data_IF_369148088270
#
_entry.id   IF_369148088270
#
_cell.length_a   1.000
_cell.length_b   1.000
_cell.length_c   1.000
_cell.angle_alpha   90.00
_cell.angle_beta   90.00
_cell.angle_gamma   90.00
#
_symmetry.space_group_name_H-M   'P 1'
#
loop_
_entity.id
_entity.type
_entity.pdbx_description
1 polymer ?
#
# COMPACT_ATOMS: atom_id res chain seq x y z
N UNK A 1 14.49 -12.49 -0.67
CA UNK A 1 14.23 -12.27 0.30
C UNK A 1 15.39 -10.54 1.17
N UNK A 2 15.13 -10.00 2.12
CA UNK A 2 15.44 -8.72 2.11
C UNK A 2 16.28 -9.27 3.22
N UNK A 3 17.55 -9.07 3.57
CA UNK A 3 18.65 -8.48 4.30
C UNK A 3 18.95 -7.18 4.87
N UNK A 4 18.85 -7.32 6.29
CA UNK A 4 18.84 -5.59 7.18
C UNK A 4 20.04 -5.99 7.69
N UNK A 5 21.31 -5.28 8.03
CA UNK A 5 22.36 -5.58 8.35
C UNK A 5 22.22 -4.19 9.74
N UNK A 6 22.29 -5.04 10.83
CA UNK A 6 21.90 -3.68 12.13
C UNK A 6 23.80 -3.17 12.52
N UNK A 7 23.02 -1.46 12.11
CA UNK A 7 24.18 -0.71 12.40
C UNK A 7 24.88 -0.71 13.67
N UNK A 8 26.35 -0.52 13.74
CA UNK A 8 26.96 -0.27 15.26
C UNK A 8 25.99 1.27 15.99
N UNK A 9 25.64 0.21 17.06
CA UNK A 9 25.08 1.41 18.38
C UNK A 9 23.58 1.77 18.52
N UNK A 10 22.95 0.71 16.74
CA UNK A 10 21.36 1.19 16.96
C UNK A 10 20.92 -0.29 17.85
N UNK A 11 19.81 1.03 18.45
CA UNK A 11 18.54 0.00 19.25
C UNK A 11 17.93 -1.03 17.86
N UNK A 12 17.82 -2.20 19.37
CA UNK A 12 17.21 -3.38 18.05
C UNK A 12 15.89 -3.08 17.92
N UNK A 13 15.11 -2.17 18.49
CA UNK A 13 13.90 -2.00 17.76
C UNK A 13 13.53 -1.60 16.59
N UNK A 14 14.82 -0.10 16.56
CA UNK A 14 14.60 0.32 15.40
C UNK A 14 15.41 -0.26 13.88
N UNK A 15 15.97 -1.02 14.58
CA UNK A 15 16.32 -2.34 13.30
C UNK A 15 15.27 -3.14 12.62
N UNK A 16 14.52 -4.09 13.78
CA UNK A 16 12.91 -4.60 13.35
C UNK A 16 12.24 -3.66 12.71
N UNK A 17 12.38 -2.30 12.94
CA UNK A 17 11.15 -1.40 12.57
C UNK A 17 11.38 -1.18 11.17
N UNK A 18 12.74 -1.05 10.66
CA UNK A 18 13.04 -1.02 9.21
C UNK A 18 13.16 -2.66 8.70
N UNK A 19 13.11 -3.34 9.16
CA UNK A 19 12.87 -5.05 9.53
C UNK A 19 11.37 -5.10 8.05
N UNK A 20 10.61 -4.88 9.46
CA UNK A 20 9.02 -4.79 8.89
C UNK A 20 8.53 -4.14 8.02
N UNK A 21 9.49 -2.89 7.54
CA UNK A 21 9.12 -2.02 6.37
C UNK A 21 9.70 -2.36 5.22
N UNK A 22 10.56 -3.47 5.20
CA UNK A 22 11.38 -4.01 4.14
C UNK A 22 10.49 -4.61 3.39
N UNK A 23 9.77 -5.72 4.58
CA UNK A 23 8.94 -6.25 4.17
C UNK A 23 7.84 -6.18 3.51
N UNK A 24 7.08 -5.24 4.17
CA UNK A 24 5.86 -4.09 3.27
C UNK A 24 6.08 -3.75 2.70
N UNK A 25 7.30 -3.07 2.07
CA UNK A 25 7.60 -2.14 1.24
C UNK A 25 8.29 -3.02 0.11
N UNK A 26 8.50 -4.55 -0.16
CA UNK A 26 8.81 -5.25 -0.96
C UNK A 26 7.40 -6.14 -1.74
N UNK A 27 6.28 -5.80 -0.71
CA UNK A 27 4.80 -6.65 -1.33
C UNK A 27 4.63 -8.02 -1.09
N UNK A 28 5.69 -8.66 -0.65
CA UNK A 28 5.20 -10.35 -0.76
C UNK A 28 4.61 -10.94 -0.29
N UNK A 29 4.31 -10.36 1.07
CA UNK A 29 2.13 -10.67 1.58
C UNK A 29 1.18 -10.46 0.57
N UNK A 30 1.34 -9.37 -0.07
CA UNK A 30 0.36 -8.64 -1.20
C UNK A 30 0.39 -9.69 -2.47
N UNK A 31 1.54 -10.05 -2.87
CA UNK A 31 1.98 -11.11 -4.17
C UNK A 31 1.26 -12.33 -3.86
N UNK A 32 1.56 -13.09 -2.27
CA UNK A 32 1.12 -14.07 -2.12
C UNK A 32 -0.23 -14.53 -2.06
N UNK A 33 -0.74 -13.23 -1.31
CA UNK A 33 -2.63 -13.39 -1.32
C UNK A 33 -2.91 -12.82 -2.93
N UNK A 34 -2.53 -12.48 -3.47
CA UNK A 34 -2.91 -12.46 -5.21
C UNK A 34 -2.71 -13.62 -5.46
N UNK A 35 -1.87 -13.91 -5.66
CA UNK A 35 -1.81 -15.40 -6.38
C UNK A 35 -2.08 -16.76 -5.39
N UNK A 36 -2.71 -16.84 -4.17
CA UNK A 36 -3.37 -17.83 -3.85
C UNK A 36 -4.60 -18.19 -4.34
N UNK A 37 -5.26 -17.22 -5.10
CA UNK A 37 -6.72 -17.70 -6.11
C UNK A 37 -6.67 -17.35 -7.26
N UNK A 38 -7.25 -18.12 -8.12
CA UNK A 38 -6.88 -17.94 -9.46
C UNK A 38 -8.31 -16.86 -9.98
N UNK A 39 -8.06 -15.53 -10.16
CA UNK A 39 -8.79 -14.17 -10.97
C UNK A 39 -9.32 -14.06 -12.36
N UNK A 40 -10.03 -14.53 -12.70
CA UNK A 40 -10.52 -14.19 -14.05
C UNK A 40 -9.74 -12.72 -14.68
N UNK A 41 -9.40 -13.12 -15.89
CA UNK A 41 -8.43 -11.71 -16.43
C UNK A 41 -9.60 -10.34 -16.09
N UNK A 42 -10.83 -10.62 -16.85
CA UNK A 42 -11.95 -9.55 -16.78
C UNK A 42 -11.95 -9.27 -15.25
N UNK A 43 -12.60 -10.05 -14.45
CA UNK A 43 -12.58 -9.88 -12.90
C UNK A 43 -11.54 -8.37 -12.36
N UNK A 44 -9.97 -9.05 -12.75
CA UNK A 44 -9.18 -8.16 -12.07
C UNK A 44 -8.95 -6.94 -12.86
N UNK A 45 -9.63 -6.46 -14.06
CA UNK A 45 -9.91 -5.44 -15.28
C UNK A 45 -10.88 -4.75 -14.07
N UNK A 46 -11.76 -5.09 -13.96
CA UNK A 46 -13.14 -4.56 -13.22
C UNK A 46 -12.92 -4.32 -11.80
N UNK A 47 -11.96 -5.12 -11.26
CA UNK A 47 -11.73 -4.14 -10.04
C UNK A 47 -10.77 -3.08 -9.68
N UNK A 48 -9.58 -3.33 -10.81
CA UNK A 48 -8.62 -1.76 -11.13
C UNK A 48 -9.67 -0.57 -11.53
N UNK A 49 -10.73 -0.37 -12.67
CA UNK A 49 -11.24 0.33 -12.88
C UNK A 49 -12.10 0.78 -11.48
N UNK A 50 -13.03 -0.02 -10.72
CA UNK A 50 -13.47 0.23 -9.32
C UNK A 50 -12.66 1.08 -8.89
N UNK A 51 -11.64 0.54 -8.29
CA UNK A 51 -10.23 0.94 -7.54
C UNK A 51 -10.31 2.97 -7.66
N UNK A 52 -10.21 2.87 -9.23
CA UNK A 52 -9.47 4.30 -9.59
C UNK A 52 -10.31 4.99 -9.21
N UNK A 53 -12.24 4.71 -9.67
CA UNK A 53 -13.25 5.58 -9.61
C UNK A 53 -13.57 5.96 -8.50
N UNK A 54 -13.02 5.00 -7.37
CA UNK A 54 -13.28 5.08 -5.57
C UNK A 54 -12.50 6.40 -5.08
N UNK A 55 -10.82 5.91 -5.54
CA UNK A 55 -10.10 7.21 -5.19
C UNK A 55 -10.28 8.36 -6.17
N UNK A 56 -10.91 8.24 -6.82
CA UNK A 56 -11.04 10.00 -7.78
C UNK A 56 -12.17 10.48 -7.04
N UNK A 57 -13.45 9.56 -6.66
CA UNK A 57 -14.32 10.48 -5.82
C UNK A 57 -14.11 10.81 -4.21
N UNK A 58 -13.01 10.62 -3.94
CA UNK A 58 -12.43 10.47 -2.56
C UNK A 58 -11.64 11.95 -2.92
N UNK A 59 -10.49 12.20 -3.92
CA UNK A 59 -9.81 13.42 -4.12
C UNK A 59 -11.14 14.72 -4.26
N UNK A 60 -12.09 14.08 -5.17
CA UNK A 60 -12.97 15.61 -5.91
C UNK A 60 -13.83 15.67 -3.90
N UNK A 61 -14.47 14.77 -3.44
CA UNK A 61 -14.64 15.17 -1.91
C UNK A 61 -13.77 15.85 -1.06
N UNK A 62 -12.64 15.38 -1.00
CA UNK A 62 -11.63 16.29 -0.54
C UNK A 62 -11.45 17.53 -0.97
N UNK A 63 -11.42 17.81 -2.25
CA UNK A 63 -10.94 19.23 -3.04
C UNK A 63 -12.54 20.16 -2.90
N UNK A 64 -13.71 19.37 -2.66
CA UNK A 64 -15.01 20.32 -2.64
C UNK A 64 -15.07 20.47 -0.85
N UNK A 65 -14.10 19.71 0.06
CA UNK A 65 -14.28 20.25 1.43
C UNK A 65 -13.39 20.92 2.13
N UNK A 66 -12.52 21.21 1.21
CA UNK A 66 -11.10 22.37 0.95
C UNK A 66 -11.65 23.51 0.98
N UNK A 67 -12.34 23.76 -0.64
CA UNK A 67 -13.05 24.77 -1.01
C UNK A 67 -14.06 25.70 -0.02
N UNK A 68 -14.68 24.75 0.27
CA UNK A 68 -16.01 25.00 1.35
C UNK A 68 -15.57 25.68 2.83
N UNK A 69 -14.17 24.89 3.15
CA UNK A 69 -13.88 25.68 4.37
C UNK A 69 -12.70 26.36 3.99
N UNK A 70 -12.68 27.24 3.19
CA UNK A 70 -11.89 28.35 2.95
C UNK A 70 -12.42 29.48 2.26
N UNK A 71 -13.85 29.56 2.47
CA UNK A 71 -15.02 30.10 1.39
C UNK A 71 -15.59 30.46 3.20
#
# INVERSE_FOLDING_TARGET
MTTIIPKLNEPLDVALRRFRRAIENTGLLKELRARMSYVKPTAERKRKKAAAFALHRGRVRECVALHLRLA
#
